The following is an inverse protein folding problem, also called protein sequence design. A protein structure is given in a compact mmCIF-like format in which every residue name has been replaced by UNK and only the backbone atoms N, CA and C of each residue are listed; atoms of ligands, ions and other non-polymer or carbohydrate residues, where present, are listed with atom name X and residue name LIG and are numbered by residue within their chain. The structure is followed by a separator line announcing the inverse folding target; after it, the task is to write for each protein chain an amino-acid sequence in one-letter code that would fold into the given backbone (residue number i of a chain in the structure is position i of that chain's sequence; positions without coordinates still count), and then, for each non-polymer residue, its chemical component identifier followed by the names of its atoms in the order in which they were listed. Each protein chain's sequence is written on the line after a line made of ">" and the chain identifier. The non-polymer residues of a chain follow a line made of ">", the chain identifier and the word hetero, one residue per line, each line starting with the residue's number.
data_IF_857349493779
#
_entry.id   IF_857349493779
#
_cell.length_a   1.000
_cell.length_b   1.000
_cell.length_c   1.000
_cell.angle_alpha   90.00
_cell.angle_beta   90.00
_cell.angle_gamma   90.00
#
_symmetry.space_group_name_H-M   'P 1'
#
loop_
_entity.id
_entity.type
_entity.pdbx_description
1 polymer ?
#
# COMPACT_ATOMS: atom_id res chain seq x y z
N UNK A 1 1.90 9.25 -27.22
CA UNK A 1 0.75 9.30 -25.80
C UNK A 1 0.98 10.12 -24.49
N UNK A 2 1.02 10.99 -24.20
CA UNK A 2 1.28 11.89 -23.31
C UNK A 2 1.09 10.96 -21.92
N UNK A 3 1.83 10.67 -21.26
CA UNK A 3 1.71 10.49 -20.29
C UNK A 3 1.21 11.53 -18.94
N UNK A 4 0.16 11.47 -18.61
CA UNK A 4 -0.01 12.66 -17.56
C UNK A 4 0.94 12.49 -16.53
N UNK A 5 1.75 13.05 -16.06
CA UNK A 5 2.45 13.10 -15.06
C UNK A 5 1.76 13.06 -13.64
N UNK A 6 1.46 11.62 -12.86
CA UNK A 6 0.65 11.92 -11.99
C UNK A 6 1.00 12.55 -10.79
N UNK A 7 0.57 13.44 -10.02
CA UNK A 7 1.24 14.39 -9.29
C UNK A 7 2.06 13.22 -8.01
N UNK A 8 3.67 13.75 -8.13
CA UNK A 8 4.17 12.90 -7.33
C UNK A 8 3.79 12.84 -5.79
N UNK A 9 3.79 11.88 -5.22
CA UNK A 9 3.70 11.65 -3.50
C UNK A 9 3.96 12.59 -2.79
N UNK A 10 4.79 13.23 -2.85
CA UNK A 10 5.48 14.27 -1.95
C UNK A 10 5.10 15.65 -2.80
N UNK A 11 4.29 16.29 -3.69
CA UNK A 11 3.94 17.18 -4.20
C UNK A 11 2.66 18.01 -3.14
N UNK A 12 1.91 17.08 -2.59
CA UNK A 12 0.50 16.88 -1.76
C UNK A 12 1.20 17.73 -0.09
N UNK A 13 0.40 19.16 -0.15
CA UNK A 13 0.58 20.15 0.87
C UNK A 13 0.75 19.82 2.42
N UNK A 14 0.36 17.68 2.64
CA UNK A 14 0.46 17.88 3.91
C UNK A 14 1.00 16.03 4.13
N UNK A 15 2.53 16.44 2.88
CA UNK A 15 3.06 15.44 3.01
C UNK A 15 4.15 15.46 4.18
N UNK A 16 5.24 16.30 4.29
CA UNK A 16 5.83 17.02 4.87
C UNK A 16 5.24 16.83 7.01
N UNK A 17 3.61 17.41 7.06
CA UNK A 17 3.37 16.98 8.27
C UNK A 17 3.20 15.88 8.29
N UNK A 18 2.44 14.89 7.54
CA UNK A 18 2.37 12.76 7.79
C UNK A 18 3.85 12.56 8.18
N UNK A 19 4.95 12.82 7.18
CA UNK A 19 6.19 12.83 7.76
C UNK A 19 6.13 12.83 9.18
N UNK A 20 6.37 13.91 9.64
CA UNK A 20 6.94 14.53 10.95
C UNK A 20 6.05 13.97 11.96
N UNK A 21 4.58 13.91 11.97
CA UNK A 21 3.70 13.11 12.50
C UNK A 21 4.40 11.70 12.68
N UNK A 22 4.72 11.09 11.55
CA UNK A 22 5.36 9.66 11.69
C UNK A 22 6.41 9.99 13.05
N UNK A 23 6.99 10.27 12.37
CA UNK A 23 8.44 10.42 12.98
C UNK A 23 8.50 11.14 14.92
N UNK A 24 7.41 11.56 15.10
CA UNK A 24 7.03 12.17 16.37
C UNK A 24 6.30 10.93 17.35
N UNK A 25 5.23 10.06 16.50
CA UNK A 25 5.01 8.94 16.86
C UNK A 25 5.70 7.63 17.12
N UNK A 26 7.00 7.97 16.85
CA UNK A 26 7.94 6.19 16.46
C UNK A 26 9.10 6.99 17.50
N UNK A 27 9.38 7.77 17.82
CA UNK A 27 10.57 8.35 18.17
C UNK A 27 11.13 9.42 18.83
N UNK A 28 11.02 9.69 20.11
CA UNK A 28 11.63 10.79 20.93
C UNK A 28 12.78 11.93 19.88
N UNK A 29 13.70 10.71 19.65
CA UNK A 29 15.39 10.82 19.14
C UNK A 29 15.00 12.74 18.53
N UNK A 30 15.71 13.53 18.35
CA UNK A 30 16.24 14.94 17.72
C UNK A 30 16.65 14.28 16.35
N UNK A 31 17.64 13.81 16.15
CA UNK A 31 18.42 13.39 15.30
C UNK A 31 18.12 11.98 14.17
N UNK A 32 17.60 12.34 12.88
CA UNK A 32 16.72 11.23 12.22
C UNK A 32 17.79 11.09 11.20
N UNK A 33 17.80 9.59 11.38
CA UNK A 33 18.06 8.87 9.67
C UNK A 33 16.78 8.35 8.83
N UNK A 34 16.07 8.91 8.30
CA UNK A 34 14.65 8.65 7.75
C UNK A 34 15.02 7.31 6.30
N UNK A 35 14.17 6.07 6.21
CA UNK A 35 14.12 5.55 5.72
C UNK A 35 12.64 6.20 4.81
N UNK A 36 12.64 6.12 3.62
CA UNK A 36 11.26 6.82 3.15
C UNK A 36 10.77 5.90 1.65
N UNK A 37 9.52 5.57 1.10
CA UNK A 37 9.23 4.73 0.34
C UNK A 37 8.73 5.44 -0.96
N UNK A 38 9.25 5.32 -2.09
CA UNK A 38 8.26 5.74 -3.78
C UNK A 38 7.85 4.75 -4.04
N UNK A 39 6.72 5.00 -5.05
CA UNK A 39 6.19 3.80 -5.71
C UNK A 39 6.91 3.41 -6.99
N UNK A 40 7.04 2.33 -7.26
CA UNK A 40 8.13 1.46 -8.12
C UNK A 40 8.93 2.69 -9.06
N UNK A 41 7.43 3.18 -10.02
CA UNK A 41 7.95 3.58 -10.97
C UNK A 41 8.03 5.69 -10.46
N UNK A 42 7.80 6.34 -9.69
CA UNK A 42 8.97 7.08 -9.55
C UNK A 42 9.72 6.86 -9.20
N UNK A 43 10.14 5.74 -8.45
CA UNK A 43 11.60 5.43 -7.82
C UNK A 43 12.39 5.16 -8.98
N UNK A 44 11.87 4.52 -10.04
CA UNK A 44 12.71 4.37 -11.20
C UNK A 44 13.41 5.82 -11.92
N UNK A 45 12.59 6.90 -11.49
CA UNK A 45 12.63 8.46 -11.76
C UNK A 45 14.23 8.67 -11.15
N UNK A 46 15.55 9.20 -10.90
CA UNK A 46 16.67 9.57 -10.61
C UNK A 46 16.25 11.02 -9.78
N UNK A 47 15.70 11.78 -10.55
CA UNK A 47 15.21 13.24 -10.43
C UNK A 47 14.51 13.16 -9.05
N UNK A 48 13.41 12.54 -9.64
CA UNK A 48 12.02 12.31 -8.59
C UNK A 48 12.80 11.66 -7.48
N UNK A 49 13.45 10.85 -6.81
CA UNK A 49 14.66 10.77 -5.50
C UNK A 49 15.22 11.65 -5.62
N UNK A 50 16.29 12.54 -6.15
CA UNK A 50 17.38 13.37 -5.62
C UNK A 50 16.51 14.63 -5.30
N UNK A 51 15.07 14.70 -5.78
CA UNK A 51 14.15 15.95 -5.03
C UNK A 51 13.34 15.82 -3.78
N UNK A 52 12.97 14.42 -3.67
CA UNK A 52 12.31 14.13 -2.71
C UNK A 52 13.78 13.95 -1.35
N UNK A 53 15.10 13.50 -1.72
CA UNK A 53 15.96 13.46 -0.65
C UNK A 53 16.11 15.03 -0.04
N UNK A 54 16.22 16.09 -1.33
CA UNK A 54 16.68 17.18 -1.11
C UNK A 54 16.12 17.97 -0.46
N UNK A 55 14.55 18.13 -0.35
CA UNK A 55 13.20 18.22 0.02
C UNK A 55 13.20 18.20 1.85
N UNK A 56 13.86 16.72 1.75
CA UNK A 56 13.75 16.51 3.38
C UNK A 56 15.15 16.49 4.20
N UNK A 57 16.33 16.18 3.50
CA UNK A 57 17.77 16.17 4.31
C UNK A 57 18.22 17.44 4.56
N UNK A 58 18.96 17.47 5.73
CA UNK A 58 19.76 18.56 6.49
C UNK A 58 18.87 19.78 6.68
N UNK A 59 17.18 19.19 6.68
CA UNK A 59 16.04 20.09 7.37
C UNK A 59 16.11 19.65 8.97
N UNK A 60 16.03 21.26 9.39
CA UNK A 60 15.32 21.39 11.43
C UNK A 60 13.86 21.59 10.85
N UNK A 61 13.26 21.15 11.97
CA UNK A 61 11.97 21.08 12.22
C UNK A 61 11.15 21.01 13.75
N UNK A 62 10.67 22.69 14.13
CA UNK A 62 10.01 22.91 14.83
C UNK A 62 8.38 22.21 14.75
N UNK A 63 8.36 21.39 15.81
CA UNK A 63 7.20 20.28 15.63
C UNK A 63 6.08 20.69 17.00
N UNK A 64 5.26 20.86 17.26
CA UNK A 64 4.36 20.13 17.98
C UNK A 64 3.33 19.10 17.90
N UNK A 65 3.64 18.12 18.35
CA UNK A 65 3.13 16.66 18.76
C UNK A 65 2.43 16.54 19.60
N UNK A 66 0.96 16.33 20.08
CA UNK A 66 -0.21 16.01 21.45
C UNK A 66 0.50 17.34 22.27
N UNK A 67 0.89 18.77 21.53
CA UNK A 67 0.78 19.77 23.06
C UNK A 67 2.43 19.37 23.20
N UNK A 68 3.33 18.36 23.07
CA UNK A 68 4.75 18.37 23.16
C UNK A 68 5.47 19.10 22.00
N UNK A 69 6.05 20.45 22.00
CA UNK A 69 7.44 20.65 21.63
C UNK A 69 8.60 20.26 21.09
N UNK A 70 8.97 19.87 20.22
CA UNK A 70 10.01 19.12 19.63
C UNK A 70 10.63 19.74 18.17
N UNK A 71 11.95 19.53 18.11
CA UNK A 71 12.56 19.71 17.11
C UNK A 71 13.46 18.24 16.38
N UNK A 72 12.89 18.16 15.18
CA UNK A 72 13.75 16.55 14.56
C UNK A 72 14.30 17.69 13.51
N UNK A 73 15.77 16.64 13.21
CA UNK A 73 16.72 17.13 12.45
C UNK A 73 16.96 16.16 11.49
N UNK A 74 16.54 16.24 10.10
CA UNK A 74 16.70 14.75 9.35
C UNK A 74 17.77 14.85 8.98
N UNK A 75 18.91 14.19 9.26
CA UNK A 75 20.41 14.20 8.90
C UNK A 75 20.06 13.41 8.00
N UNK A 76 19.82 12.17 7.26
CA UNK A 76 20.23 11.28 6.04
C UNK A 76 18.26 10.68 5.95
N UNK A 77 18.60 11.06 4.74
CA UNK A 77 17.30 10.41 3.51
C UNK A 77 18.01 9.33 2.80
N UNK A 78 17.40 8.10 2.91
CA UNK A 78 17.30 6.86 1.88
C UNK A 78 16.18 6.44 1.48
N UNK A 79 16.17 6.44 0.09
CA UNK A 79 14.32 6.50 -0.52
C UNK A 79 14.60 4.83 -1.02
N UNK A 80 13.42 4.33 -0.94
CA UNK A 80 13.28 2.84 -1.39
C UNK A 80 11.91 2.67 -2.17
N UNK A 81 12.03 1.41 -3.15
CA UNK A 81 10.87 1.04 -4.07
C UNK A 81 9.32 0.53 -2.85
N UNK A 82 8.54 0.77 -2.92
CA UNK A 82 7.32 0.76 -1.93
C UNK A 82 7.03 -0.91 -2.88
N UNK A 83 6.47 -1.44 -2.39
CA UNK A 83 5.98 -2.94 -2.17
C UNK A 83 7.44 -3.83 -2.61
N UNK A 84 8.00 -4.02 -2.92
CA UNK A 84 9.54 -4.49 -3.52
C UNK A 84 10.04 -3.95 -1.90
N UNK A 85 10.70 -3.54 -0.93
CA UNK A 85 10.67 -3.42 0.18
C UNK A 85 10.06 -4.08 0.99
N UNK A 86 9.07 -4.42 1.02
CA UNK A 86 8.44 -5.26 1.73
C UNK A 86 8.64 -6.74 1.38
N UNK A 87 8.47 -7.01 0.00
CA UNK A 87 8.91 -8.50 -1.05
C UNK A 87 9.71 -8.82 0.12
N UNK A 88 10.98 -8.25 -0.14
CA UNK A 88 12.62 -8.58 0.54
C UNK A 88 12.24 -8.85 1.65
N UNK A 89 11.55 -8.18 2.68
CA UNK A 89 11.56 -8.27 3.69
C UNK A 89 10.77 -9.43 3.87
N UNK A 90 9.54 -9.72 3.23
CA UNK A 90 8.85 -11.11 3.82
C UNK A 90 9.70 -12.03 3.72
N UNK A 91 10.29 -11.93 2.28
CA UNK A 91 11.41 -13.31 1.67
C UNK A 91 12.37 -13.69 2.55
N UNK A 92 12.66 -12.70 3.57
CA UNK A 92 13.88 -13.29 4.16
C UNK A 92 13.38 -13.11 5.91
N UNK A 93 11.95 -13.19 5.88
CA UNK A 93 11.41 -13.67 7.01
C UNK A 93 11.30 -15.43 6.87
N UNK A 94 11.26 -15.42 5.30
CA UNK A 94 10.58 -17.08 5.28
C UNK A 94 8.41 -17.20 4.84
N UNK A 95 8.48 -16.19 4.90
CA UNK A 95 6.96 -16.26 4.39
C UNK A 95 6.59 -16.22 3.31
N UNK A 96 7.33 -16.39 2.11
CA UNK A 96 7.42 -16.19 1.05
C UNK A 96 7.83 -17.73 -0.03
N UNK A 97 8.53 -18.88 1.22
CA UNK A 97 9.09 -19.98 1.07
C UNK A 97 8.20 -20.74 0.08
N UNK A 98 6.86 -20.71 -0.23
CA UNK A 98 6.10 -21.41 -1.46
C UNK A 98 6.43 -20.34 -3.12
N UNK A 99 7.34 -19.33 -2.61
CA UNK A 99 7.33 -19.29 -3.77
C UNK A 99 8.90 -20.09 -4.58
N UNK A 100 9.40 -20.25 -3.98
CA UNK A 100 10.89 -21.24 -4.36
C UNK A 100 11.66 -20.65 -4.70
N UNK A 101 11.96 -20.90 -6.13
CA UNK A 101 13.37 -20.52 -7.15
C UNK A 101 12.47 -19.26 -8.37
N UNK A 102 11.61 -19.83 -8.23
CA UNK A 102 9.96 -18.98 -9.22
C UNK A 102 10.96 -17.42 -9.32
N UNK A 103 10.15 -16.74 -10.82
CA UNK A 103 10.17 -15.27 -10.76
C UNK A 103 8.59 -15.42 -9.92
N UNK A 104 8.38 -13.71 -9.52
CA UNK A 104 7.59 -13.24 -9.08
C UNK A 104 6.47 -12.29 -9.28
N UNK A 105 5.32 -12.20 -9.63
CA UNK A 105 4.32 -11.10 -10.02
C UNK A 105 4.31 -10.49 -8.37
N UNK A 106 4.85 -9.50 -8.18
CA UNK A 106 4.22 -8.68 -6.93
C UNK A 106 3.07 -7.62 -7.13
N UNK A 107 2.16 -7.95 -6.13
CA UNK A 107 0.45 -6.94 -6.35
C UNK A 107 0.57 -6.32 -5.01
N UNK A 108 1.17 -5.00 -5.39
CA UNK A 108 0.94 -4.55 -3.66
C UNK A 108 -0.16 -3.67 -3.83
N UNK A 109 -1.46 -3.60 -3.21
CA UNK A 109 -2.53 -2.42 -3.31
C UNK A 109 -2.87 -1.39 -2.46
N UNK A 110 -2.32 -0.59 -2.58
CA UNK A 110 -1.95 0.19 -1.86
C UNK A 110 -3.27 1.03 -1.51
N UNK A 111 -3.41 2.41 -0.72
CA UNK A 111 -4.40 3.17 -0.21
C UNK A 111 -5.00 3.88 -1.83
N UNK A 112 -4.15 4.35 -2.49
CA UNK A 112 -4.69 5.14 -4.10
C UNK A 112 -4.16 4.61 -5.22
N UNK A 113 -3.38 3.18 -5.24
CA UNK A 113 -3.01 2.60 -6.29
C UNK A 113 -2.59 1.38 -6.32
N UNK A 114 -2.39 0.38 -6.99
CA UNK A 114 -2.14 -0.77 -7.15
C UNK A 114 -1.01 -1.16 -7.95
N UNK A 115 -0.01 -1.28 -7.17
CA UNK A 115 1.53 -1.02 -7.73
C UNK A 115 1.40 -2.45 -8.27
N UNK A 116 2.47 -3.14 -9.49
CA UNK A 116 2.38 -4.42 -10.10
C UNK A 116 3.60 -4.41 -10.21
N UNK A 117 4.67 -5.19 -10.32
CA UNK A 117 5.95 -5.93 -10.89
C UNK A 117 6.45 -6.78 -10.60
N UNK A 118 7.31 -7.72 -11.61
CA UNK A 118 8.06 -9.28 -12.07
C UNK A 118 9.16 -8.86 -11.13
N UNK A 119 9.19 -9.58 -10.06
CA UNK A 119 10.78 -9.67 -9.34
C UNK A 119 11.19 -10.77 -9.96
N UNK A 120 12.35 -10.16 -10.38
CA UNK A 120 13.29 -11.19 -10.83
C UNK A 120 14.67 -11.02 -10.18
N UNK A 121 15.50 -12.41 -9.72
CA UNK A 121 16.79 -11.97 -9.25
C UNK A 121 16.72 -10.69 -7.79
N UNK A 122 15.74 -10.49 -7.42
CA UNK A 122 15.58 -9.61 -6.28
C UNK A 122 15.18 -7.90 -6.82
N UNK A 123 15.27 -8.03 -7.98
CA UNK A 123 15.22 -6.63 -8.81
C UNK A 123 13.50 -6.77 -9.78
N UNK A 124 12.54 -5.60 -9.16
CA UNK A 124 11.59 -4.78 -10.07
C UNK A 124 11.92 -5.08 -11.35
N UNK A 125 11.48 -5.51 -12.47
CA UNK A 125 10.69 -5.21 -14.34
C UNK A 125 9.27 -5.40 -14.19
N UNK A 126 9.29 -4.54 -15.33
CA UNK A 126 8.22 -4.54 -16.21
C UNK A 126 6.81 -4.08 -14.85
N UNK A 127 7.59 -2.58 -14.44
CA UNK A 127 6.45 -2.29 -13.26
C UNK A 127 5.10 -1.82 -14.19
N UNK A 128 4.10 -1.59 -13.31
CA UNK A 128 2.57 -1.30 -13.60
C UNK A 128 2.35 -0.81 -12.71
N UNK A 129 1.66 0.92 -12.35
CA UNK A 129 0.84 0.96 -11.50
C UNK A 129 -1.17 1.50 -12.31
N UNK A 130 -2.03 0.99 -11.52
CA UNK A 130 -3.54 0.76 -11.53
C UNK A 130 -3.68 2.03 -10.76
N UNK A 131 -4.34 2.93 -11.09
CA UNK A 131 -5.23 4.09 -9.76
C UNK A 131 -6.25 3.02 -9.71
N UNK A 132 -6.38 2.28 -8.93
CA UNK A 132 -6.98 1.33 -8.12
C UNK A 132 -6.38 1.36 -7.10
N UNK A 133 -6.89 1.38 -5.57
CA UNK A 133 -6.56 1.31 -4.28
C UNK A 133 -7.62 0.77 -2.99
N UNK A 134 -7.03 0.56 -2.27
CA UNK A 134 -8.47 0.40 -0.73
C UNK A 134 -9.28 1.42 -0.75
N UNK A 135 -9.23 2.72 -0.98
CA UNK A 135 -9.77 3.88 -0.76
C UNK A 135 -11.43 3.64 -1.96
N UNK A 136 -10.96 3.32 -3.00
CA UNK A 136 -11.89 2.57 -4.38
C UNK A 136 -12.88 1.32 -3.37
N UNK A 137 -11.88 0.89 -3.60
CA UNK A 137 -12.89 -0.77 -2.53
C UNK A 137 -13.62 -0.22 -1.51
N UNK A 138 -13.75 0.90 -0.65
CA UNK A 138 -14.29 1.34 0.21
C UNK A 138 -15.45 2.35 0.41
N UNK A 139 -15.11 3.05 -1.32
CA UNK A 139 -16.36 4.00 -1.63
C UNK A 139 -17.20 3.09 -2.33
N UNK A 140 -16.83 2.06 -3.46
CA UNK A 140 -17.74 1.26 -3.90
C UNK A 140 -18.30 0.54 -2.76
N UNK A 141 -17.94 0.32 -1.80
CA UNK A 141 -18.91 -0.77 -0.24
C UNK A 141 -19.87 0.26 0.14
N UNK A 142 -19.01 1.59 0.56
CA UNK A 142 -19.80 2.40 1.01
C UNK A 142 -21.13 3.10 0.44
N UNK A 143 -20.88 2.97 -0.51
CA UNK A 143 -22.44 3.50 -2.05
C UNK A 143 -22.93 2.06 -2.04
N UNK A 144 -22.94 1.19 -2.06
CA UNK A 144 -23.90 -0.08 -2.26
C UNK A 144 -24.50 -0.09 -0.64
N UNK A 145 -23.82 0.40 0.38
CA UNK A 145 -24.54 0.14 1.24
C UNK A 145 -25.18 1.27 2.12
N UNK A 146 -25.19 2.71 0.98
CA UNK A 146 -26.23 3.75 1.52
C UNK A 146 -26.87 3.46 0.25
N UNK A 147 -27.25 3.26 -0.34
CA UNK A 147 -28.21 2.61 -1.64
C UNK A 147 -29.47 1.78 -1.20
N UNK A 148 -28.88 0.54 0.00
CA UNK A 148 -29.71 -0.10 0.74
C UNK A 148 -30.24 0.43 1.66
N UNK A 149 -29.18 0.96 2.78
CA UNK A 149 -29.70 1.37 3.71
C UNK A 149 -29.70 3.06 3.92
N UNK A 150 -30.54 3.40 3.00
CA UNK A 150 -30.68 5.29 2.61
C UNK A 150 -30.77 5.92 4.10
N UNK A 151 -31.47 5.47 5.26
CA UNK A 151 -31.49 6.55 6.66
C UNK A 151 -29.99 6.42 7.48
N UNK A 152 -29.46 5.89 6.92
CA UNK A 152 -28.20 5.34 7.80
C UNK A 152 -26.77 6.07 7.24
N UNK A 153 -26.14 6.61 7.97
CA UNK A 153 -25.17 7.66 7.78
C UNK A 153 -23.61 6.47 7.41
N UNK A 154 -23.36 6.27 6.73
CA UNK A 154 -22.66 5.21 6.11
C UNK A 154 -21.24 6.74 5.76
N UNK A 155 -20.06 6.26 6.95
CA UNK A 155 -18.55 6.82 6.80
C UNK A 155 -18.04 6.03 5.93
N UNK A 156 -16.92 6.16 4.65
CA UNK A 156 -15.94 5.70 3.74
C UNK A 156 -15.19 5.16 4.93
N UNK A 157 -14.63 6.05 6.04
CA UNK A 157 -13.43 5.65 6.95
C UNK A 157 -13.82 4.80 7.61
N UNK A 158 -15.34 4.50 8.01
CA UNK A 158 -15.66 3.12 9.22
C UNK A 158 -15.76 2.01 8.29
N UNK A 159 -15.56 1.97 6.87
CA UNK A 159 -15.53 0.62 6.16
C UNK A 159 -14.84 -0.62 6.25
N UNK A 160 -13.44 -0.18 6.77
CA UNK A 160 -12.52 -1.13 7.64
C UNK A 160 -13.28 -1.58 8.76
N UNK A 161 -13.88 -0.84 9.81
CA UNK A 161 -14.69 -1.48 10.99
C UNK A 161 -15.70 -2.31 10.74
N UNK A 162 -16.44 -1.74 9.61
CA UNK A 162 -17.88 -2.62 9.38
C UNK A 162 -17.36 -3.91 9.02
N UNK A 163 -16.04 -4.15 8.18
CA UNK A 163 -15.63 -5.45 7.64
C UNK A 163 -15.15 -6.41 8.77
N UNK A 164 -14.77 -5.67 9.87
CA UNK A 164 -13.73 -6.70 10.80
C UNK A 164 -14.89 -6.83 12.15
N UNK A 165 -15.70 -6.07 12.47
CA UNK A 165 -16.66 -5.87 13.59
C UNK A 165 -17.87 -6.25 13.26
N UNK A 166 -18.53 -6.11 11.83
CA UNK A 166 -19.55 -6.53 11.31
C UNK A 166 -20.20 -5.13 11.40
N UNK A 167 -21.42 -4.92 10.17
CA UNK A 167 -22.11 -3.74 10.12
C UNK A 167 -23.49 -3.81 11.19
N UNK A 168 -23.93 -3.01 12.07
CA UNK A 168 -25.14 -2.88 12.64
C UNK A 168 -25.53 -2.23 11.94
N UNK A 169 -26.89 -2.40 11.80
CA UNK A 169 -28.03 -1.57 11.34
C UNK A 169 -29.91 -2.01 12.16
N UNK A 170 -29.88 -0.73 12.95
CA UNK A 170 -31.22 -0.54 13.91
C UNK A 170 -31.21 -1.57 15.12
N UNK A 171 -29.60 -2.17 15.74
CA UNK A 171 -28.95 -2.79 16.31
C UNK A 171 -28.86 -4.63 16.06
N UNK A 172 -29.37 -4.34 14.53
CA UNK A 172 -29.06 -6.15 14.16
C UNK A 172 -27.66 -6.05 12.98
N UNK A 173 -27.14 -7.00 12.93
CA UNK A 173 -26.44 -7.07 12.26
C UNK A 173 -26.39 -7.90 11.11
N UNK A 174 -26.37 -7.31 9.89
CA UNK A 174 -26.43 -6.84 8.50
C UNK A 174 -25.38 -8.09 7.67
N UNK A 175 -26.03 -9.02 6.88
CA UNK A 175 -24.51 -9.62 5.58
C UNK A 175 -24.56 -8.51 4.71
N UNK A 176 -23.46 -7.85 4.62
CA UNK A 176 -22.70 -6.86 3.90
C UNK A 176 -22.03 -7.61 2.17
N UNK A 177 -22.30 -9.14 2.50
CA UNK A 177 -21.99 -9.44 1.32
C UNK A 177 -21.95 -9.20 -0.18
N UNK A 178 -23.58 -8.52 -0.34
CA UNK A 178 -23.93 -7.86 -1.26
C UNK A 178 -22.68 -6.78 -1.72
N UNK A 179 -22.75 -5.49 -0.57
CA UNK A 179 -21.55 -4.46 -1.04
C UNK A 179 -20.42 -5.01 -1.13
N UNK A 180 -19.93 -6.43 -0.73
CA UNK A 180 -18.25 -6.31 -0.79
C UNK A 180 -18.02 -7.08 -2.26
N UNK A 181 -19.45 -7.60 -3.09
CA UNK A 181 -19.37 -8.07 -4.28
C UNK A 181 -19.24 -7.18 -5.46
N UNK A 182 -19.98 -5.72 -4.88
CA UNK A 182 -19.40 -4.29 -5.68
C UNK A 182 -17.69 -4.30 -6.14
N UNK A 183 -17.21 -4.52 -5.49
CA UNK A 183 -15.49 -4.77 -5.29
C UNK A 183 -15.09 -5.50 -6.77
N UNK A 184 -15.95 -6.36 -7.05
CA UNK A 184 -15.26 -7.33 -8.69
C UNK A 184 -15.11 -6.43 -9.49
N UNK A 185 -15.47 -6.01 -9.74
CA UNK A 185 -15.23 -4.78 -10.79
C UNK A 185 -13.77 -4.03 -10.49
N UNK A 186 -13.39 -3.80 -9.78
CA UNK A 186 -12.36 -3.36 -9.13
C UNK A 186 -11.76 -4.25 -9.57
N UNK A 187 -11.35 -6.00 -9.29
CA UNK A 187 -10.46 -7.03 -8.95
C UNK A 187 -10.39 -7.32 -10.33
N UNK A 188 -11.48 -7.45 -11.50
CA UNK A 188 -11.36 -7.49 -12.66
C UNK A 188 -10.61 -6.70 -13.44
N UNK A 189 -10.48 -5.45 -13.41
CA UNK A 189 -9.52 -4.15 -13.79
C UNK A 189 -7.76 -4.79 -13.41
N UNK A 190 -8.02 -5.03 -12.10
CA UNK A 190 -6.12 -5.79 -11.87
C UNK A 190 -6.14 -7.01 -12.61
N UNK A 191 -7.28 -7.94 -12.24
CA UNK A 191 -6.73 -8.90 -13.02
C UNK A 191 -6.84 -8.87 -15.03
N UNK A 192 -7.56 -7.65 -15.33
CA UNK A 192 -7.30 -7.78 -16.81
C UNK A 192 -5.78 -7.58 -17.19
N UNK A 193 -5.26 -6.60 -16.22
CA UNK A 193 -3.67 -6.32 -16.66
C UNK A 193 -2.61 -7.12 -15.89
N UNK A 194 -3.02 -7.74 -14.99
CA UNK A 194 -2.17 -9.21 -14.86
C UNK A 194 -2.23 -10.06 -16.07
N UNK A 195 -3.04 -10.60 -16.79
CA UNK A 195 -2.73 -11.49 -17.53
C UNK A 195 -2.72 -10.85 -19.18
N UNK A 196 -2.79 -9.65 -19.10
CA UNK A 196 -2.33 -8.92 -20.33
C UNK A 196 -0.97 -8.51 -20.49
N UNK A 197 -0.08 -8.56 -19.17
CA UNK A 197 0.99 -7.84 -19.15
C UNK A 197 2.11 -9.08 -18.36
N UNK A 198 1.57 -10.33 -17.97
CA UNK A 198 2.53 -10.75 -16.60
C UNK A 198 1.90 -12.46 -17.02
N UNK A 199 2.72 -13.25 -16.65
CA UNK A 199 2.78 -14.60 -16.89
C UNK A 199 2.23 -15.21 -15.73
N UNK A 200 1.04 -15.16 -14.95
CA UNK A 200 0.46 -15.82 -13.56
C UNK A 200 0.15 -17.00 -13.60
N UNK A 201 0.39 -17.89 -15.03
CA UNK A 201 0.12 -19.28 -14.95
C UNK A 201 1.44 -19.89 -14.54
N UNK A 202 2.93 -19.40 -14.84
CA UNK A 202 3.94 -19.78 -14.33
C UNK A 202 4.84 -19.51 -13.33
N UNK A 203 4.63 -17.95 -12.98
CA UNK A 203 4.95 -17.05 -11.95
C UNK A 203 4.52 -17.44 -10.82
N UNK A 204 4.95 -17.42 -9.94
CA UNK A 204 4.63 -17.24 -8.38
C UNK A 204 3.85 -15.47 -8.32
N UNK A 205 2.29 -15.57 -7.60
CA UNK A 205 2.20 -14.68 -7.87
C UNK A 205 1.67 -14.31 -6.25
N UNK A 206 2.61 -13.00 -5.89
CA UNK A 206 2.29 -12.39 -4.59
C UNK A 206 1.28 -11.51 -4.12
N UNK A 207 0.25 -11.17 -3.42
CA UNK A 207 -0.30 -10.56 -3.49
C UNK A 207 -0.25 -9.77 -1.97
N UNK A 208 0.46 -8.39 -2.05
CA UNK A 208 0.77 -7.61 -0.40
C UNK A 208 -0.66 -6.42 -0.03
N UNK A 209 -0.23 -5.24 0.39
CA UNK A 209 -0.34 -4.02 1.11
C UNK A 209 -1.95 -4.11 1.59
N UNK A 210 -2.83 -2.88 2.37
CA UNK A 210 -3.71 -2.97 2.72
C UNK A 210 -5.21 -3.41 1.66
N UNK A 211 -5.26 -3.59 0.62
CA UNK A 211 -6.31 -4.42 -0.25
C UNK A 211 -6.16 -5.14 0.19
N UNK A 212 -5.14 -6.33 -0.06
CA UNK A 212 -5.18 -7.80 0.11
C UNK A 212 -6.14 -8.82 0.96
N UNK A 213 -6.12 -7.52 2.14
CA UNK A 213 -7.48 -8.63 3.03
C UNK A 213 -8.64 -8.32 2.48
N UNK A 214 -9.39 -7.53 1.37
CA UNK A 214 -10.15 -7.14 0.92
C UNK A 214 -10.90 -8.21 -0.40
N UNK A 215 -9.85 -7.82 -1.10
CA UNK A 215 -9.30 -8.71 -2.33
C UNK A 215 -8.92 -10.10 -2.15
N UNK A 216 -8.02 -10.37 -1.41
CA UNK A 216 -7.39 -11.53 -1.15
C UNK A 216 -8.26 -13.01 -1.61
N UNK A 217 -9.61 -12.96 -0.99
CA UNK A 217 -10.62 -14.33 -1.15
C UNK A 217 -10.79 -14.40 -2.46
N UNK A 218 -11.08 -13.03 -3.54
CA UNK A 218 -11.22 -13.09 -5.00
C UNK A 218 -10.09 -13.61 -5.67
N UNK A 219 -9.19 -12.87 -5.41
CA UNK A 219 -7.70 -13.30 -5.88
C UNK A 219 -7.54 -15.45 -5.91
N UNK A 220 -7.82 -15.68 -4.46
CA UNK A 220 -7.79 -16.81 -4.12
C UNK A 220 -8.14 -17.83 -5.05
N UNK A 221 -9.68 -17.32 -5.70
CA UNK A 221 -11.01 -17.90 -6.47
C UNK A 221 -10.20 -17.98 -8.16
N UNK A 222 -9.37 -16.61 -8.66
CA UNK A 222 -9.07 -16.91 -9.72
C UNK A 222 -7.69 -17.17 -9.83
N UNK A 223 -6.56 -17.31 -8.80
CA UNK A 223 -5.57 -17.60 -9.51
C UNK A 223 -4.79 -18.52 -8.76
N UNK A 224 -4.94 -20.01 -9.34
CA UNK A 224 -4.22 -20.61 -8.10
C UNK A 224 -2.82 -20.87 -7.63
N UNK A 225 -2.90 -21.22 -6.44
CA UNK A 225 -1.27 -20.88 -6.03
C UNK A 225 -1.06 -20.01 -5.47
N UNK A 226 -2.09 -18.75 -5.63
CA UNK A 226 -1.54 -16.75 -5.56
C UNK A 226 -1.10 -17.61 -3.53
N UNK A 227 -0.36 -16.53 -3.60
CA UNK A 227 0.09 -16.15 -1.96
C UNK A 227 -0.49 -14.83 -1.92
N UNK A 228 -1.00 -14.51 -0.78
CA UNK A 228 -1.77 -13.89 -0.07
C UNK A 228 -1.71 -13.34 0.96
N UNK A 229 -0.82 -12.15 1.30
CA UNK A 229 -0.51 -11.30 2.50
C UNK A 229 -1.53 -10.51 2.86
N UNK A 230 -2.22 -11.22 3.80
CA UNK A 230 -3.69 -10.82 4.26
C UNK A 230 -3.64 -10.38 5.57
N UNK A 231 -2.51 -10.66 6.60
CA UNK A 231 -2.43 -10.03 7.89
C UNK A 231 -1.71 -8.68 7.93
N UNK A 232 -3.42 -7.81 8.69
CA UNK A 232 -2.93 -6.57 8.79
C UNK A 232 -1.72 -6.09 9.83
N UNK A 233 -1.53 -7.28 11.15
CA UNK A 233 -0.76 -6.22 11.71
C UNK A 233 0.74 -6.73 11.58
N UNK A 234 1.04 -7.43 10.45
CA UNK A 234 2.52 -7.92 10.20
C UNK A 234 2.49 -7.31 8.51
N UNK A 235 1.51 -7.33 8.06
CA UNK A 235 1.95 -6.98 6.53
C UNK A 235 1.47 -5.44 6.02
N UNK A 236 0.93 -5.06 6.36
CA UNK A 236 0.62 -3.73 6.28
C UNK A 236 2.16 -2.99 6.55
N UNK A 237 2.48 -3.17 7.58
CA UNK A 237 4.16 -2.45 7.36
C UNK A 237 5.19 -3.16 7.13
N UNK A 238 5.06 -3.88 5.88
CA UNK A 238 5.94 -4.89 5.31
C UNK A 238 6.81 -4.02 4.87
N UNK A 239 6.64 -3.06 3.78
CA UNK A 239 7.61 -1.75 3.31
C UNK A 239 8.09 -1.01 4.00
N UNK A 240 7.75 -0.61 5.30
CA UNK A 240 8.62 0.13 6.60
C UNK A 240 9.59 -0.63 7.42
N UNK A 241 9.18 -2.12 7.57
CA UNK A 241 9.82 -2.84 7.71
C UNK A 241 11.02 -3.21 6.81
N UNK A 242 10.78 -3.42 5.81
CA UNK A 242 11.98 -3.85 4.40
C UNK A 242 12.63 -2.42 4.68
N UNK A 243 12.33 -0.97 4.34
CA UNK A 243 12.99 0.02 4.35
C UNK A 243 13.99 -0.20 5.26
N UNK A 244 13.59 -0.50 6.58
CA UNK A 244 14.87 -0.74 8.01
C UNK A 244 15.85 -1.68 8.14
N UNK A 245 15.30 -2.98 7.61
CA UNK A 245 16.33 -3.96 6.61
C UNK A 245 17.06 -3.36 5.77
N UNK A 246 16.97 -2.71 5.17
CA UNK A 246 17.37 -2.37 3.75
C UNK A 246 18.39 -1.01 3.88
N UNK A 247 18.17 -0.23 5.27
CA UNK A 247 18.78 0.80 5.54
C UNK A 247 20.55 0.71 5.77
N UNK A 248 21.08 1.37 5.10
CA UNK A 248 22.49 1.51 6.02
C UNK A 248 22.87 2.58 6.74
#
# INVERSE_FOLDING_TARGET
>A
GNFEIEARKFDKENFIPLVLGAICKSTDADLIDLAIGLPIIQFKDKNTRTELINMLQGNTYKVVYNKIPSTKIIRSVQVFPEGIAGYLYMKNKGLLNAVGNRDSILIDIGGKTTDIALIKNNKATLPTSINIGTIDIYYAIAKALREKYYDAKIDVEKIQDYLDKGFYYKGELQDISFAINTTKTLFKQIYDELKINYSIETDAVVVMGGGAKILGSIFKKNIKGIIVMDNIDRDVFANARGYKMLMK
#
